data_IF_378551725116
#
_entry.id   IF_378551725116
#
_cell.length_a   1.000
_cell.length_b   1.000
_cell.length_c   1.000
_cell.angle_alpha   90.00
_cell.angle_beta   90.00
_cell.angle_gamma   90.00
#
_symmetry.space_group_name_H-M   'P 1'
#
loop_
_entity.id
_entity.type
_entity.pdbx_description
1 polymer ?
#
# COMPACT_ATOMS: atom_id res chain seq x y z
N UNK A 1 -2.67 -20.12 9.86
CA UNK A 1 -2.07 -19.70 8.38
C UNK A 1 -3.26 -19.54 7.63
N UNK A 2 -3.53 -17.85 7.41
CA UNK A 2 -4.78 -17.59 6.72
C UNK A 2 -4.79 -17.88 5.24
N UNK A 3 -5.88 -18.55 4.28
CA UNK A 3 -5.90 -18.65 3.01
C UNK A 3 -4.60 -17.92 2.27
N UNK A 4 -5.41 -16.34 2.28
CA UNK A 4 -4.58 -15.38 1.75
C UNK A 4 -3.09 -15.65 2.20
N UNK A 5 -2.71 -15.83 2.79
CA UNK A 5 -1.13 -16.27 3.43
C UNK A 5 -0.56 -17.48 2.72
N UNK A 6 -1.44 -18.30 2.77
CA UNK A 6 -1.24 -19.80 2.00
C UNK A 6 -0.94 -19.28 0.72
N UNK A 7 -1.83 -19.17 0.20
CA UNK A 7 -1.73 -18.58 -1.42
C UNK A 7 -0.56 -17.55 -1.58
N UNK A 8 0.01 -16.77 -0.73
CA UNK A 8 1.02 -15.66 -1.19
C UNK A 8 1.97 -16.36 -1.23
N UNK A 9 2.50 -17.33 -0.13
CA UNK A 9 3.50 -18.25 -0.18
C UNK A 9 3.70 -19.15 -1.27
N UNK A 10 2.56 -19.86 -1.90
CA UNK A 10 2.60 -20.20 -3.06
C UNK A 10 3.10 -19.97 -4.22
N UNK A 11 2.84 -18.55 -4.37
CA UNK A 11 3.46 -17.41 -5.44
C UNK A 11 4.75 -16.92 -5.20
N UNK A 12 5.17 -16.65 -4.26
CA UNK A 12 6.49 -16.36 -4.11
C UNK A 12 7.65 -17.32 -3.98
N UNK A 13 6.79 -18.98 -4.08
CA UNK A 13 7.99 -19.70 -4.67
C UNK A 13 7.73 -20.06 -5.70
N UNK A 14 7.08 -20.01 -6.72
CA UNK A 14 6.81 -20.08 -7.94
C UNK A 14 7.71 -19.46 -8.66
N UNK A 15 8.76 -19.68 -8.84
CA UNK A 15 10.12 -18.87 -10.02
C UNK A 15 9.25 -18.57 -10.74
N UNK A 16 8.42 -18.97 -12.00
CA UNK A 16 7.62 -18.40 -12.77
C UNK A 16 7.40 -17.71 -12.87
N UNK A 17 6.73 -17.09 -11.48
CA UNK A 17 5.82 -16.11 -11.37
C UNK A 17 6.13 -14.84 -10.57
N UNK A 18 7.31 -15.36 -9.87
CA UNK A 18 8.48 -14.41 -9.70
C UNK A 18 9.13 -13.51 -9.95
N UNK A 19 9.84 -14.07 -11.69
CA UNK A 19 10.72 -13.86 -12.03
C UNK A 19 9.98 -12.88 -13.63
N UNK A 20 8.53 -12.93 -13.51
CA UNK A 20 7.90 -12.08 -14.30
C UNK A 20 8.11 -10.24 -13.85
N UNK A 21 7.97 -9.87 -15.36
CA UNK A 21 8.01 -8.22 -15.56
C UNK A 21 6.90 -7.68 -14.52
N UNK A 22 5.97 -8.28 -13.87
CA UNK A 22 4.88 -7.94 -13.18
C UNK A 22 4.83 -7.78 -12.12
N UNK A 23 4.07 -6.65 -11.27
CA UNK A 23 3.51 -7.12 -9.81
C UNK A 23 2.73 -7.67 -10.09
N UNK A 24 2.43 -8.23 -8.84
CA UNK A 24 1.35 -9.29 -8.63
C UNK A 24 0.32 -9.02 -7.56
N UNK A 25 -0.90 -8.98 -7.40
CA UNK A 25 -1.99 -9.03 -6.49
C UNK A 25 -2.91 -10.57 -6.33
N UNK A 26 -3.53 -10.31 -5.46
CA UNK A 26 -4.74 -11.52 -5.95
C UNK A 26 -5.94 -11.28 -5.17
N UNK A 27 -6.88 -12.04 -5.82
CA UNK A 27 -8.04 -11.50 -5.32
C UNK A 27 -8.49 -12.72 -4.34
N UNK A 28 -10.44 -12.32 -4.20
CA UNK A 28 -11.20 -13.36 -2.91
C UNK A 28 -10.60 -15.02 -2.97
N UNK A 29 -10.58 -15.07 -4.05
CA UNK A 29 -10.49 -15.94 -5.30
C UNK A 29 -9.14 -16.77 -5.10
N UNK A 30 -8.32 -16.41 -5.01
CA UNK A 30 -6.58 -16.84 -4.74
C UNK A 30 -6.56 -16.78 -6.57
N UNK A 31 -6.66 -16.13 -7.06
CA UNK A 31 -6.72 -15.64 -8.63
C UNK A 31 -5.35 -14.64 -8.55
N UNK A 32 -4.71 -14.74 -9.51
CA UNK A 32 -3.50 -13.51 -9.64
C UNK A 32 -4.20 -12.45 -10.65
N UNK A 33 -3.52 -11.16 -10.29
CA UNK A 33 -3.95 -10.52 -11.00
C UNK A 33 -2.58 -9.58 -11.25
N UNK A 34 -2.24 -9.67 -12.08
CA UNK A 34 -0.79 -8.77 -12.43
C UNK A 34 -1.09 -7.29 -13.00
N UNK A 35 -0.03 -6.11 -12.61
CA UNK A 35 -0.12 -4.84 -13.20
C UNK A 35 1.32 -4.58 -13.52
N UNK A 36 1.28 -3.59 -14.45
CA UNK A 36 2.95 -3.08 -15.47
C UNK A 36 3.37 -2.82 -14.46
N UNK A 37 4.79 -2.69 -14.76
CA UNK A 37 5.91 -2.58 -13.66
C UNK A 37 5.56 -0.93 -13.38
N UNK A 38 6.56 -0.43 -12.15
CA UNK A 38 6.37 1.04 -12.73
C UNK A 38 7.25 1.92 -13.37
N UNK A 39 6.91 3.22 -13.90
CA UNK A 39 7.35 4.67 -14.61
C UNK A 39 8.49 5.02 -13.39
N UNK A 40 9.45 5.27 -13.85
CA UNK A 40 10.57 5.90 -12.98
C UNK A 40 9.88 7.28 -12.26
N UNK A 41 9.00 8.04 -13.16
CA UNK A 41 8.02 9.43 -12.50
C UNK A 41 7.35 8.23 -10.75
N UNK A 42 6.70 7.09 -10.81
CA UNK A 42 6.24 6.54 -9.93
C UNK A 42 7.10 6.06 -8.87
N UNK A 43 8.48 5.47 -9.26
CA UNK A 43 9.41 4.47 -8.61
C UNK A 43 10.22 6.24 -7.87
N UNK A 44 10.30 7.38 -8.56
CA UNK A 44 10.86 8.76 -7.84
C UNK A 44 9.53 8.72 -6.54
N UNK A 45 8.68 9.14 -6.91
CA UNK A 45 7.56 9.32 -6.17
C UNK A 45 7.28 8.73 -4.73
N UNK A 46 7.70 7.70 -5.10
CA UNK A 46 7.75 5.97 -4.33
C UNK A 46 8.63 6.08 -3.19
N UNK A 47 10.08 6.37 -3.39
CA UNK A 47 11.31 6.51 -2.83
C UNK A 47 10.92 7.79 -1.92
N UNK A 48 10.70 9.26 -2.13
CA UNK A 48 10.69 10.10 -1.72
C UNK A 48 9.19 10.29 -0.69
N UNK A 49 7.92 9.86 -1.15
CA UNK A 49 7.20 9.69 0.05
C UNK A 49 7.65 8.87 1.23
N UNK A 50 8.25 7.67 0.81
CA UNK A 50 9.39 6.63 1.94
C UNK A 50 9.94 7.07 3.19
N UNK A 51 10.57 7.71 2.18
CA UNK A 51 11.60 8.28 2.46
C UNK A 51 11.35 9.81 3.78
N UNK A 52 10.33 10.32 2.93
CA UNK A 52 9.85 11.26 4.41
C UNK A 52 9.13 10.63 5.26
N UNK A 53 8.35 9.73 4.68
CA UNK A 53 7.39 9.06 6.21
C UNK A 53 8.47 8.73 7.42
N UNK A 54 9.85 8.11 7.42
CA UNK A 54 10.76 7.63 8.13
C UNK A 54 10.99 8.79 8.58
N UNK A 55 11.90 10.10 8.02
CA UNK A 55 12.44 10.92 8.39
C UNK A 55 11.58 11.51 9.63
N UNK A 56 10.30 11.65 8.95
CA UNK A 56 8.93 12.64 9.84
C UNK A 56 8.77 11.72 11.14
N UNK A 57 8.10 9.93 11.13
CA UNK A 57 7.68 9.69 11.94
C UNK A 57 8.74 8.56 12.68
N UNK A 58 9.81 8.28 11.72
CA UNK A 58 10.53 7.04 12.18
C UNK A 58 9.70 5.58 11.88
N UNK A 59 9.72 4.62 12.60
CA UNK A 59 9.07 3.64 12.15
C UNK A 59 9.58 3.03 10.99
N UNK A 60 9.08 2.23 10.60
CA UNK A 60 9.36 1.47 9.52
C UNK A 60 8.61 1.75 7.80
N UNK A 61 8.57 2.50 6.98
CA UNK A 61 8.44 2.50 5.49
C UNK A 61 8.93 1.57 4.74
N UNK A 62 8.25 0.71 4.28
CA UNK A 62 7.86 -0.53 3.45
C UNK A 62 7.62 -0.15 1.73
N UNK A 63 8.07 -0.42 1.06
CA UNK A 63 7.44 -0.40 -0.38
C UNK A 63 6.84 -1.66 -0.98
N UNK A 64 5.92 -1.60 -1.87
CA UNK A 64 5.55 -3.11 -2.54
C UNK A 64 5.03 -3.26 -1.21
N UNK A 65 4.02 -2.79 -0.34
CA UNK A 65 3.82 -3.52 1.03
C UNK A 65 2.71 -4.67 0.72
N UNK A 66 2.96 -5.93 0.85
CA UNK A 66 1.65 -6.84 1.01
C UNK A 66 1.00 -7.04 1.93
N UNK A 67 -0.30 -6.98 1.73
CA UNK A 67 -1.61 -6.49 2.88
C UNK A 67 -2.91 -7.45 2.39
N UNK A 68 -2.88 -8.67 3.85
CA UNK A 68 -3.89 -9.29 3.65
C UNK A 68 -5.50 -8.98 3.47
N UNK A 69 -6.36 -8.71 2.89
CA UNK A 69 -7.37 -8.26 2.69
C UNK A 69 -8.60 -9.20 2.58
N UNK A 70 -9.94 -8.99 2.60
CA UNK A 70 -10.98 -9.58 2.58
C UNK A 70 -11.00 -10.25 0.97
N UNK A 71 -10.23 -9.50 -0.17
CA UNK A 71 -10.21 -9.09 -1.77
C UNK A 71 -8.89 -9.82 -1.75
N UNK A 72 -8.20 -10.51 -1.07
CA UNK A 72 -6.88 -11.57 -1.32
C UNK A 72 -5.66 -10.37 -0.60
N UNK A 73 -4.27 -10.50 -1.37
CA UNK A 73 -3.55 -9.88 -1.19
C UNK A 73 -2.97 -8.84 -2.02
N UNK A 74 -3.65 -7.54 -1.15
CA UNK A 74 -3.37 -5.83 -2.56
C UNK A 74 -1.99 -5.72 -1.40
N UNK A 75 -0.63 -4.70 -2.82
CA UNK A 75 0.04 -4.59 -2.48
C UNK A 75 -0.03 -2.78 -2.28
N UNK A 76 0.45 -2.31 -1.13
CA UNK A 76 0.03 -0.67 -1.09
C UNK A 76 1.47 -0.45 -1.73
N UNK A 77 1.85 0.71 -2.34
CA UNK A 77 2.93 1.33 -2.94
C UNK A 77 4.17 1.61 -1.71
N UNK A 78 3.66 2.31 -0.58
CA UNK A 78 4.26 2.43 0.29
C UNK A 78 3.40 1.75 1.57
N UNK A 79 3.87 1.31 2.79
CA UNK A 79 3.22 1.13 4.25
C UNK A 79 4.20 1.43 4.66
N UNK A 80 3.22 2.49 6.24
CA UNK A 80 4.03 2.98 7.21
C UNK A 80 3.57 2.07 8.27
N UNK A 81 4.77 1.38 8.94
CA UNK A 81 4.33 1.06 10.43
C UNK A 81 5.21 1.96 11.15
N UNK A 82 4.38 1.96 12.37
CA UNK A 82 5.13 1.84 13.73
C UNK A 82 5.85 0.76 14.50
N UNK A 83 6.98 0.95 15.06
CA UNK A 83 7.43 -0.24 15.79
C UNK A 83 7.17 -0.77 16.30
N UNK A 84 6.06 -0.51 17.26
CA UNK A 84 4.64 -1.06 18.04
C UNK A 84 4.04 -2.47 16.73
N UNK A 85 3.38 -1.40 15.90
CA UNK A 85 2.59 -2.31 15.04
C UNK A 85 3.09 -3.01 14.40
N UNK A 86 4.94 -2.55 14.08
CA UNK A 86 5.14 -3.51 12.93
C UNK A 86 5.82 -5.11 13.89
N UNK A 87 6.27 -5.35 15.30
CA UNK A 87 6.16 -5.92 15.91
C UNK A 87 5.25 -6.79 15.71
N UNK A 88 4.24 -6.80 16.03
CA UNK A 88 3.11 -7.92 15.89
C UNK A 88 3.20 -8.43 14.22
N UNK A 89 3.68 -8.08 13.20
CA UNK A 89 3.35 -8.28 11.83
C UNK A 89 4.95 -8.81 11.47
N UNK A 90 5.67 -8.57 11.94
CA UNK A 90 7.02 -8.87 11.46
C UNK A 90 7.31 -10.59 11.77
N UNK A 91 7.96 -10.61 10.40
CA UNK A 91 8.16 -12.05 9.66
C UNK A 91 6.88 -12.66 8.86
N UNK A 92 5.91 -11.96 8.68
CA UNK A 92 4.51 -12.80 7.94
C UNK A 92 5.00 -12.30 6.26
N UNK A 93 5.22 -13.19 5.69
CA UNK A 93 4.97 -12.94 4.37
C UNK A 93 4.12 -11.76 3.27
N UNK A 94 2.49 -11.78 3.91
CA UNK A 94 1.91 -11.18 3.91
C UNK A 94 1.29 -10.28 5.21
N UNK A 95 0.80 -9.20 5.18
CA UNK A 95 0.78 -8.50 6.38
C UNK A 95 -0.75 -8.94 7.05
N UNK A 96 -1.02 -9.22 8.13
CA UNK A 96 -2.81 -9.37 8.84
C UNK A 96 -3.23 -8.20 8.85
N UNK A 97 -2.57 -7.61 9.46
CA UNK A 97 -2.88 -6.18 10.01
C UNK A 97 -2.17 -5.41 9.13
N UNK A 98 -3.12 -3.98 8.66
CA UNK A 98 -2.31 -3.10 7.83
C UNK A 98 -1.49 -2.05 8.13
N UNK A 99 -0.44 -1.12 7.37
CA UNK A 99 0.38 -0.09 8.02
C UNK A 99 -0.61 0.78 8.90
N UNK A 100 -0.44 1.65 9.32
CA UNK A 100 -0.98 2.63 9.72
C UNK A 100 -1.40 3.45 8.29
N UNK A 101 -0.33 3.97 7.82
CA UNK A 101 -0.32 4.54 6.67
C UNK A 101 -0.33 3.71 5.65
N UNK A 102 -1.25 3.25 4.34
CA UNK A 102 -0.96 3.18 3.09
C UNK A 102 -1.35 4.02 2.27
N UNK A 103 0.03 3.74 1.19
CA UNK A 103 -0.27 5.08 0.38
C UNK A 103 0.01 4.59 -1.29
N UNK A 104 -0.62 4.91 -2.31
CA UNK A 104 -0.84 4.46 -3.29
C UNK A 104 0.07 5.87 -4.55
N UNK A 105 0.73 5.39 -5.10
CA UNK A 105 1.14 6.58 -6.13
C UNK A 105 0.32 5.99 -7.55
N UNK A 106 -0.81 7.17 -7.40
CA UNK A 106 -1.56 6.70 -9.03
C UNK A 106 -0.51 6.96 -10.10
N UNK A 107 -1.08 5.89 -11.03
CA UNK A 107 -0.56 6.22 -12.60
C UNK A 107 -1.75 6.43 -13.73
N UNK A 108 -1.26 6.44 -14.67
CA UNK A 108 -2.55 6.83 -15.99
C UNK A 108 -3.22 5.58 -16.30
N UNK A 109 -3.18 4.55 -15.65
CA UNK A 109 -3.52 3.13 -15.66
C UNK A 109 -4.72 2.89 -14.97
N UNK A 110 -4.39 3.37 -13.62
CA UNK A 110 -5.43 3.44 -12.65
C UNK A 110 -6.80 3.59 -12.84
N UNK A 111 -7.60 2.84 -12.36
CA UNK A 111 -9.23 3.60 -12.58
C UNK A 111 -9.40 4.28 -11.26
N UNK A 112 -10.50 4.66 -10.78
CA UNK A 112 -11.69 4.85 -9.63
C UNK A 112 -11.56 4.01 -9.11
N UNK A 113 -12.29 3.33 -9.80
CA UNK A 113 -13.35 1.96 -8.71
C UNK A 113 -11.91 1.17 -8.57
N UNK A 114 -10.74 1.26 -8.99
CA UNK A 114 -10.22 -0.02 -8.50
C UNK A 114 -9.10 0.93 -7.17
N UNK A 115 -9.40 2.17 -7.57
CA UNK A 115 -8.21 2.98 -6.12
C UNK A 115 -9.52 3.12 -4.85
N UNK A 116 -10.75 3.49 -5.18
CA UNK A 116 -11.41 3.28 -3.92
C UNK A 116 -11.20 2.10 -3.62
N UNK A 117 -11.71 0.99 -4.47
CA UNK A 117 -11.94 -0.01 -3.64
C UNK A 117 -10.45 -0.70 -3.09
N UNK A 118 -9.47 -0.40 -3.49
CA UNK A 118 -8.16 -0.58 -2.64
C UNK A 118 -8.35 0.33 -0.80
N UNK A 119 -8.97 1.41 -1.37
CA UNK A 119 -8.81 2.35 -0.14
C UNK A 119 -9.55 1.85 1.11
N UNK A 120 -11.04 1.02 0.15
CA UNK A 120 -11.55 0.83 1.70
C UNK A 120 -10.87 -1.09 2.43
N UNK A 121 -10.46 -1.67 1.04
CA UNK A 121 -9.80 -2.59 1.67
C UNK A 121 -8.55 -2.63 3.01
N UNK A 122 -7.84 -1.60 2.87
CA UNK A 122 -7.10 -1.11 3.51
C UNK A 122 -7.46 -0.83 4.78
N UNK A 123 -8.64 0.15 5.10
CA UNK A 123 -9.01 0.94 5.80
C UNK A 123 -9.91 -0.36 6.80
N UNK A 124 -10.50 -1.46 5.98
CA UNK A 124 -10.79 -2.70 6.98
C UNK A 124 -9.87 -3.74 6.87
N UNK A 125 -8.48 -3.79 6.43
CA UNK A 125 -7.51 -4.22 7.17
C UNK A 125 -6.72 -3.71 7.97
N UNK A 126 -7.40 -2.40 9.01
CA UNK A 126 -6.88 -1.62 10.13
C UNK A 126 -5.99 -0.92 9.82
N UNK A 127 -6.00 0.13 8.75
CA UNK A 127 -5.14 1.20 8.28
C UNK A 127 -5.79 2.60 9.20
N UNK A 128 -4.87 3.37 9.27
CA UNK A 128 -5.65 4.61 10.09
C UNK A 128 -5.64 6.08 8.86
N UNK A 129 -4.90 5.78 8.31
CA UNK A 129 -4.77 6.53 7.25
C UNK A 129 -4.69 5.56 5.79
N UNK A 130 -5.31 6.65 4.48
CA UNK A 130 -4.91 6.15 2.86
C UNK A 130 -4.67 7.63 2.07
N UNK A 131 -3.47 7.47 1.87
CA UNK A 131 -3.02 8.65 0.97
C UNK A 131 -3.19 7.83 -0.18
N UNK A 132 -3.53 9.03 -1.67
CA UNK A 132 -2.99 8.58 -2.91
C UNK A 132 -2.47 9.98 -3.09
N UNK A 133 -1.41 9.58 -4.13
CA UNK A 133 -0.33 11.05 -4.62
C UNK A 133 -0.96 10.52 -6.00
N UNK A 134 -1.42 11.85 -6.65
CA UNK A 134 -1.57 11.97 -8.14
C UNK A 134 -0.28 11.61 -9.36
N UNK A 135 -0.68 11.55 -10.59
CA UNK A 135 0.48 11.79 -11.64
C UNK A 135 1.21 13.54 -11.42
N UNK A 136 0.65 14.05 -10.91
CA UNK A 136 1.10 15.60 -10.50
C UNK A 136 2.09 15.24 -9.22
N UNK A 137 2.09 14.69 -8.60
CA UNK A 137 2.63 14.67 -6.95
C UNK A 137 1.74 15.13 -5.56
N UNK A 138 0.48 15.72 -5.97
CA UNK A 138 -0.41 16.17 -5.23
C UNK A 138 -1.11 14.43 -4.57
N UNK A 139 -0.62 15.22 -3.31
CA UNK A 139 -1.55 13.97 -1.82
C UNK A 139 -2.98 13.94 -1.53
N UNK A 140 -3.55 13.48 -1.33
CA UNK A 140 -4.63 13.18 -0.86
C UNK A 140 -4.88 12.27 0.18
N UNK A 141 -5.50 12.88 1.88
CA UNK A 141 -5.14 12.21 2.69
C UNK A 141 -6.60 11.74 2.94
N UNK A 142 -6.94 10.14 3.34
CA UNK A 142 -8.25 9.72 3.62
C UNK A 142 -8.32 9.06 5.13
N UNK A 143 -8.95 9.43 5.72
CA UNK A 143 -9.02 9.30 7.58
C UNK A 143 -9.86 8.26 8.07
N UNK A 144 -9.73 7.16 8.90
CA UNK A 144 -10.20 6.18 8.95
C UNK A 144 -11.69 6.62 9.69
N UNK A 145 -11.55 7.93 10.04
CA UNK A 145 -13.14 8.54 10.65
C UNK A 145 -14.27 9.17 9.62
N UNK A 146 -13.17 8.72 8.10
CA UNK A 146 -13.88 9.24 7.07
C UNK A 146 -12.91 8.89 5.85
N UNK A 147 -13.37 8.03 5.54
CA UNK A 147 -12.73 7.20 4.37
C UNK A 147 -13.02 7.36 2.93
N UNK A 148 -14.33 8.43 2.81
CA UNK A 148 -14.76 8.73 1.73
C UNK A 148 -14.52 9.91 1.20
N UNK A 149 -14.01 10.69 1.98
CA UNK A 149 -13.85 12.31 1.77
C UNK A 149 -12.30 12.61 1.63
N UNK A 150 -11.52 12.81 1.07
CA UNK A 150 -9.98 13.65 1.16
C UNK A 150 -9.98 14.54 1.95
N UNK A 151 -8.90 14.71 2.89
CA UNK A 151 -8.21 15.87 3.38
C UNK A 151 -7.10 16.43 2.52
N UNK A 152 -7.44 17.31 3.07
CA UNK A 152 -5.87 18.28 3.03
C UNK A 152 -4.45 18.07 3.66
N UNK A 153 -4.78 17.28 4.83
CA UNK A 153 -3.56 17.41 5.79
C UNK A 153 -3.75 15.88 6.52
N UNK A 154 -2.72 15.19 6.84
CA UNK A 154 -2.39 14.00 7.68
C UNK A 154 -2.77 14.30 9.07
N UNK A 155 -2.94 13.11 9.37
CA UNK A 155 -3.13 13.55 11.42
C UNK A 155 -2.29 12.83 11.36
N UNK A 156 -1.98 12.07 11.60
CA UNK A 156 -0.75 10.87 11.49
C UNK A 156 0.69 11.48 10.97
N UNK A 157 0.89 12.54 10.59
CA UNK A 157 2.12 13.27 9.94
C UNK A 157 1.65 14.49 9.12
N UNK A 158 1.41 15.59 10.31
CA UNK A 158 0.67 16.90 9.69
C UNK A 158 1.67 17.69 8.98
N UNK A 159 3.27 17.65 9.32
CA UNK A 159 4.23 18.19 8.52
C UNK A 159 4.44 17.29 7.40
N UNK A 160 3.77 16.64 6.59
CA UNK A 160 3.90 16.10 5.40
C UNK A 160 3.87 16.66 4.15
N UNK A 161 4.18 16.88 2.81
CA UNK A 161 3.79 17.70 1.81
C UNK A 161 2.48 17.65 1.63
N UNK A 162 2.04 18.49 1.00
CA UNK A 162 1.01 18.90 0.07
C UNK A 162 1.23 18.05 -1.30
N UNK A 163 2.50 18.44 -1.66
CA UNK A 163 2.96 17.88 -3.26
C UNK A 163 4.35 17.36 -3.32
N UNK A 164 4.67 16.20 -3.91
CA UNK A 164 5.97 15.66 -4.18
C UNK A 164 6.32 16.04 -5.54
N UNK A 165 7.39 16.25 -6.37
CA UNK A 165 7.90 16.47 -7.39
C UNK A 165 9.14 15.14 -8.29
#
# INVERSE_FOLDING_TARGET
MTANRQRWVEILADRRLVELPFRIETNAYGQILMTPPASGSHSSKQGEISYRLRELLGGRSLPECPISTIDGIKSADIGWYSEQRYAEVSGQPAFEIAPEICVEVLSPSNTRSEMELKRHLYFEAGAKEVWFCDTAGKLSYYHQQNIDNPQSQSLLCPSFLNKIE
#
